data_IF_761028627508
#
_entry.id   IF_761028627508
#
_cell.length_a   1.000
_cell.length_b   1.000
_cell.length_c   1.000
_cell.angle_alpha   90.00
_cell.angle_beta   90.00
_cell.angle_gamma   90.00
#
_symmetry.space_group_name_H-M   'P 1'
#
loop_
_entity.id
_entity.type
_entity.pdbx_description
1 polymer ?
#
# COMPACT_ATOMS: atom_id res chain seq x y z
N UNK A 1 -5.66 52.46 -1.46
CA UNK A 1 -5.98 51.78 -0.83
C UNK A 1 -5.85 50.03 -1.67
N UNK A 2 -5.34 49.37 -0.68
CA UNK A 2 -5.55 48.23 -1.15
C UNK A 2 -5.45 47.67 -2.61
N UNK A 3 -3.89 47.47 -3.02
CA UNK A 3 -3.18 46.24 -3.87
C UNK A 3 -3.76 44.77 -3.27
N UNK A 4 -4.90 43.97 -3.92
CA UNK A 4 -5.10 42.41 -3.67
C UNK A 4 -4.30 41.75 -4.65
N UNK A 5 -3.07 41.81 -4.26
CA UNK A 5 -1.95 40.63 -4.54
C UNK A 5 -3.01 39.54 -5.47
N UNK A 6 -2.19 39.48 -6.66
CA UNK A 6 -2.40 38.54 -7.69
C UNK A 6 -1.63 37.31 -7.29
N UNK A 7 -2.77 36.23 -6.77
CA UNK A 7 -2.53 35.12 -6.60
C UNK A 7 -1.39 34.35 -7.43
N UNK A 8 -0.42 34.45 -7.47
CA UNK A 8 0.83 33.29 -8.05
C UNK A 8 -0.11 31.78 -7.96
N UNK A 9 -0.78 31.77 -8.74
CA UNK A 9 -0.90 29.81 -8.94
C UNK A 9 0.55 29.40 -9.33
N UNK A 10 1.64 29.07 -8.45
CA UNK A 10 2.51 28.46 -8.57
C UNK A 10 2.25 27.57 -9.28
N UNK A 11 3.19 27.14 -10.30
CA UNK A 11 2.91 26.03 -11.38
C UNK A 11 3.07 24.81 -10.26
N UNK A 12 2.41 24.29 -10.19
CA UNK A 12 2.55 22.89 -9.07
C UNK A 12 2.23 21.99 -10.53
N UNK A 13 3.72 21.25 -10.62
CA UNK A 13 4.23 20.24 -11.12
C UNK A 13 3.53 19.44 -10.86
N UNK A 14 2.72 19.08 -12.02
CA UNK A 14 1.10 18.13 -12.09
C UNK A 14 1.75 16.69 -11.97
N UNK A 15 2.19 15.96 -10.50
CA UNK A 15 2.33 14.52 -10.57
C UNK A 15 1.16 13.41 -11.51
N UNK A 16 1.80 13.46 -12.21
CA UNK A 16 0.64 11.67 -12.81
C UNK A 16 1.07 10.98 -12.15
N UNK A 17 0.21 10.67 -11.14
CA UNK A 17 0.19 9.10 -10.34
C UNK A 17 -0.46 8.35 -11.13
N UNK A 18 -0.10 6.97 -10.74
CA UNK A 18 -0.53 6.19 -11.34
C UNK A 18 -2.14 5.76 -10.90
N UNK A 19 -2.97 4.97 -11.38
CA UNK A 19 -4.46 4.26 -11.17
C UNK A 19 -3.71 3.21 -9.79
N UNK A 20 -4.91 3.62 -8.56
CA UNK A 20 -4.97 2.94 -7.11
C UNK A 20 -4.89 1.53 -7.15
N UNK A 21 -3.58 0.82 -6.97
CA UNK A 21 -3.76 -0.60 -6.89
C UNK A 21 -4.78 -1.45 -5.72
N UNK A 22 -5.68 -1.58 -5.72
CA UNK A 22 -6.25 -2.33 -4.92
C UNK A 22 -5.49 -4.02 -4.26
N UNK A 23 -5.50 -4.59 -5.43
CA UNK A 23 -4.66 -5.73 -4.79
C UNK A 23 -2.95 -5.55 -3.80
N UNK A 24 -2.35 -4.32 -4.14
CA UNK A 24 -1.49 -4.23 -3.37
C UNK A 24 -1.24 -2.55 -3.01
N UNK A 25 -2.19 -2.01 -2.21
CA UNK A 25 -2.45 -0.72 -1.94
C UNK A 25 -0.68 -0.15 -0.93
N UNK A 26 -0.59 -1.08 -0.19
CA UNK A 26 0.72 -0.05 0.94
C UNK A 26 1.63 -0.19 -0.28
N UNK A 27 2.01 -0.87 -1.45
CA UNK A 27 3.45 -0.80 -2.38
C UNK A 27 3.18 0.46 -3.11
N UNK A 28 1.15 0.94 -3.33
CA UNK A 28 1.24 1.94 -4.25
C UNK A 28 1.58 3.09 -3.56
N UNK A 29 0.90 3.36 -2.14
CA UNK A 29 1.47 4.18 -1.25
C UNK A 29 2.75 4.97 -1.27
N UNK A 30 3.75 3.91 -1.12
CA UNK A 30 5.46 3.75 -0.53
C UNK A 30 6.07 4.74 -1.81
N UNK A 31 5.15 4.08 -3.11
CA UNK A 31 5.61 4.86 -4.47
C UNK A 31 5.37 5.99 -4.46
N UNK A 32 3.74 6.63 -4.20
CA UNK A 32 3.30 7.70 -4.68
C UNK A 32 3.81 8.93 -3.11
N UNK A 33 4.36 8.06 -1.96
CA UNK A 33 5.00 9.11 -1.81
C UNK A 33 6.41 9.41 -1.85
N UNK A 34 7.03 8.52 -2.51
CA UNK A 34 8.50 8.63 -2.66
C UNK A 34 8.17 9.69 -4.19
N UNK A 35 7.32 9.87 -5.05
CA UNK A 35 6.98 11.00 -5.81
C UNK A 35 6.72 12.48 -5.01
N UNK A 36 5.87 12.13 -4.19
CA UNK A 36 5.40 13.37 -3.51
C UNK A 36 6.52 14.36 -2.73
N UNK A 37 7.84 13.35 -1.96
CA UNK A 37 9.21 13.40 -1.32
C UNK A 37 9.89 14.25 -2.98
N UNK A 38 9.92 13.58 -3.88
CA UNK A 38 11.05 14.13 -5.12
C UNK A 38 10.38 15.55 -5.86
N UNK A 39 9.76 15.54 -5.43
CA UNK A 39 8.43 16.55 -6.07
C UNK A 39 8.28 17.96 -5.22
N UNK A 40 8.70 17.74 -3.87
CA UNK A 40 8.24 18.54 -2.76
C UNK A 40 7.08 19.03 -2.20
N UNK A 41 6.11 18.30 -2.33
CA UNK A 41 5.01 18.02 -1.99
C UNK A 41 4.61 17.83 -0.29
N UNK A 42 4.75 18.62 0.04
CA UNK A 42 4.29 18.35 1.63
C UNK A 42 3.49 18.56 2.37
N UNK A 43 2.51 19.79 1.40
CA UNK A 43 0.77 20.31 1.71
C UNK A 43 0.08 18.56 1.87
N UNK A 44 -0.56 18.31 2.84
CA UNK A 44 -1.39 17.36 3.05
C UNK A 44 -2.79 17.73 2.57
N UNK A 45 -3.39 18.81 1.53
CA UNK A 45 -4.19 18.99 1.11
C UNK A 45 -3.61 18.80 -0.26
N UNK A 46 -3.09 19.01 -0.67
CA UNK A 46 -2.56 18.71 -2.14
C UNK A 46 -2.02 17.59 -2.26
N UNK A 47 -1.94 16.16 -1.44
CA UNK A 47 -1.16 14.77 -1.61
C UNK A 47 -2.56 14.14 -1.67
N UNK A 48 -3.53 14.81 -0.58
CA UNK A 48 -5.00 13.91 -0.41
C UNK A 48 -5.63 14.32 -2.39
N UNK A 49 -5.98 15.41 -2.61
CA UNK A 49 -6.21 15.82 -3.78
C UNK A 49 -5.47 14.91 -4.98
N UNK A 50 -4.47 14.66 -5.14
CA UNK A 50 -3.73 13.53 -6.01
C UNK A 50 -3.73 12.44 -5.89
N UNK A 51 -4.50 11.50 -4.61
CA UNK A 51 -4.49 10.43 -4.33
C UNK A 51 -5.67 9.73 -4.69
N UNK A 52 -6.68 11.19 -4.76
CA UNK A 52 -8.52 11.44 -5.06
C UNK A 52 -8.10 11.21 -6.82
N UNK A 53 -7.60 11.88 -7.70
CA UNK A 53 -7.75 12.04 -9.06
C UNK A 53 -6.68 10.92 -9.39
N UNK A 54 -6.38 9.60 -8.35
CA UNK A 54 -5.57 8.77 -8.83
C UNK A 54 -6.46 7.09 -8.11
N UNK A 55 -7.74 7.84 -7.52
CA UNK A 55 -8.81 6.48 -7.64
C UNK A 55 -9.68 6.27 -8.92
N UNK A 56 -9.93 5.17 -9.38
CA UNK A 56 -10.46 4.59 -9.89
C UNK A 56 -12.10 4.49 -9.77
N UNK A 57 -13.26 4.76 -10.81
CA UNK A 57 -14.33 4.92 -10.41
C UNK A 57 -15.18 3.95 -9.63
N UNK A 58 -14.54 2.47 -9.54
CA UNK A 58 -15.41 1.44 -8.30
C UNK A 58 -14.66 1.96 -6.90
N UNK A 59 -13.53 2.17 -6.88
CA UNK A 59 -12.59 2.21 -5.91
C UNK A 59 -13.39 4.00 -5.09
N UNK A 60 -13.23 4.71 -6.25
CA UNK A 60 -14.19 6.01 -5.27
C UNK A 60 -15.30 6.00 -4.71
N UNK A 61 -16.44 4.72 -5.86
CA UNK A 61 -17.41 4.97 -5.12
C UNK A 61 -17.85 3.77 -4.23
N UNK A 62 -16.81 3.23 -3.81
CA UNK A 62 -16.99 2.50 -2.20
C UNK A 62 -15.99 3.23 -1.33
N UNK A 63 -15.63 4.65 -1.41
CA UNK A 63 -15.26 5.48 -0.76
C UNK A 63 -15.57 6.64 -0.80
N UNK A 64 -16.66 7.02 -1.10
CA UNK A 64 -17.82 7.90 -1.35
C UNK A 64 -18.44 8.67 0.18
N UNK A 65 -18.25 7.97 0.93
CA UNK A 65 -18.46 8.41 2.77
C UNK A 65 -17.63 9.22 3.23
N UNK A 66 -16.29 8.34 2.89
CA UNK A 66 -15.16 9.11 3.09
C UNK A 66 -14.56 10.69 2.61
N UNK A 67 -14.67 10.48 1.21
CA UNK A 67 -14.03 11.45 0.21
C UNK A 67 -15.52 12.79 0.24
N UNK A 68 -16.33 12.27 0.49
CA UNK A 68 -17.87 13.45 0.74
C UNK A 68 -17.70 14.41 2.30
N UNK A 69 -17.10 13.78 3.24
CA UNK A 69 -16.81 14.44 4.76
C UNK A 69 -15.49 14.06 4.86
N UNK A 70 -14.62 14.94 4.32
CA UNK A 70 -13.47 14.83 4.53
C UNK A 70 -12.62 16.04 5.84
N UNK A 71 -11.93 15.19 6.53
CA UNK A 71 -11.56 16.24 8.16
C UNK A 71 -10.85 17.23 7.85
N UNK A 72 -11.04 18.13 8.78
CA UNK A 72 -10.59 19.42 8.68
C UNK A 72 -8.64 18.87 8.61
N UNK A 73 -8.70 18.55 9.23
CA UNK A 73 -7.16 18.38 9.15
C UNK A 73 -6.58 16.72 9.03
N UNK A 74 -5.32 16.44 8.69
CA UNK A 74 -5.03 15.10 8.05
C UNK A 74 -5.97 14.10 7.15
N UNK A 75 -6.41 15.35 5.74
CA UNK A 75 -6.96 14.58 5.00
C UNK A 75 -6.52 13.22 4.58
N UNK A 76 -5.21 13.41 4.06
CA UNK A 76 -4.38 12.55 3.59
C UNK A 76 -4.13 10.82 4.39
N UNK A 77 -3.63 11.43 5.55
CA UNK A 77 -3.65 10.87 6.42
C UNK A 77 -4.75 9.60 6.79
N UNK A 78 -5.81 10.50 6.90
CA UNK A 78 -7.16 9.66 7.01
C UNK A 78 -7.49 8.68 5.82
N UNK A 79 -7.15 9.51 4.40
CA UNK A 79 -7.61 8.60 3.57
C UNK A 79 -6.80 7.19 3.44
N UNK A 80 -5.75 7.67 3.48
CA UNK A 80 -4.44 6.38 3.25
C UNK A 80 -4.84 5.86 4.54
N UNK A 81 -5.31 5.58 5.45
CA UNK A 81 -5.50 4.95 6.55
C UNK A 81 -6.58 3.97 6.19
N UNK A 82 -7.94 4.64 5.45
CA UNK A 82 -8.67 3.91 5.40
C UNK A 82 -8.87 3.20 4.07
N UNK A 83 -8.01 3.83 3.09
CA UNK A 83 -7.72 2.91 1.85
C UNK A 83 -7.20 1.76 1.81
N UNK A 84 -6.15 1.56 2.96
CA UNK A 84 -5.37 0.91 3.68
C UNK A 84 -6.09 -0.24 4.30
N UNK A 85 -7.12 0.34 4.91
CA UNK A 85 -8.01 -0.68 5.75
C UNK A 85 -8.96 -1.28 5.06
N UNK A 86 -9.45 -0.73 4.01
CA UNK A 86 -10.24 -1.60 3.24
C UNK A 86 -10.31 -2.14 1.96
N UNK A 87 -8.93 -1.67 1.51
CA UNK A 87 -8.08 -2.62 0.75
C UNK A 87 -7.15 -3.23 0.82
N UNK A 88 -6.16 -2.99 1.99
CA UNK A 88 -4.92 -3.91 2.52
C UNK A 88 -5.75 -5.52 3.45
N UNK A 89 -4.38 -6.33 3.01
CA UNK A 89 -5.13 -7.64 3.42
C UNK A 89 -5.15 -7.71 5.32
N UNK A 90 -5.83 -7.94 5.67
CA UNK A 90 -5.67 -8.24 6.84
C UNK A 90 -5.39 -9.39 7.97
N UNK A 91 -4.81 -8.89 9.03
CA UNK A 91 -4.22 -10.01 9.46
C UNK A 91 -4.36 -11.93 9.53
N UNK A 92 -5.90 -11.92 9.26
CA UNK A 92 -6.30 -12.98 8.73
C UNK A 92 -5.86 -13.12 7.70
N UNK A 93 -6.43 -12.66 6.96
CA UNK A 93 -6.56 -12.89 5.24
C UNK A 93 -4.61 -12.95 5.08
N UNK A 94 -3.50 -12.34 5.80
CA UNK A 94 -1.89 -12.80 5.86
C UNK A 94 -1.91 -13.90 6.35
N UNK A 95 -2.26 -14.69 7.35
CA UNK A 95 -2.89 -15.51 7.85
C UNK A 95 -2.81 -17.00 7.21
N UNK A 96 -4.11 -16.64 6.76
CA UNK A 96 -4.40 -17.76 5.34
C UNK A 96 -3.79 -17.79 4.20
N UNK A 97 -3.57 -16.92 3.63
CA UNK A 97 -2.60 -16.64 2.41
C UNK A 97 -1.38 -17.53 3.06
N UNK A 98 -0.59 -17.01 3.50
CA UNK A 98 0.44 -17.77 4.58
C UNK A 98 0.52 -19.36 4.51
N UNK A 99 -0.85 -19.98 5.33
CA UNK A 99 -0.98 -21.43 5.31
C UNK A 99 -1.43 -22.31 4.20
N UNK A 100 -2.05 -21.06 3.20
CA UNK A 100 -2.80 -21.72 1.95
C UNK A 100 -1.44 -21.93 1.12
N UNK A 101 -0.49 -21.47 1.22
CA UNK A 101 0.63 -21.38 0.50
C UNK A 101 0.83 -22.77 -0.04
N UNK A 102 1.02 -22.95 -1.37
CA UNK A 102 1.37 -24.09 -2.36
C UNK A 102 2.80 -24.80 -2.43
N UNK A 103 3.82 -25.79 -2.44
CA UNK A 103 4.75 -26.14 -1.99
C UNK A 103 5.80 -24.90 -2.62
N UNK A 104 7.04 -25.17 -2.83
CA UNK A 104 7.91 -24.87 -3.71
C UNK A 104 7.72 -24.25 -5.64
N UNK A 105 7.31 -25.81 -5.77
CA UNK A 105 7.22 -26.02 -6.97
C UNK A 105 8.47 -25.74 -7.69
N UNK A 106 8.52 -25.24 -8.77
CA UNK A 106 9.79 -24.66 -9.56
C UNK A 106 10.47 -23.21 -9.71
N UNK A 107 9.80 -23.22 -8.21
CA UNK A 107 10.53 -21.89 -7.63
C UNK A 107 11.46 -21.54 -7.40
N UNK A 108 12.24 -20.83 -6.57
CA UNK A 108 13.34 -20.63 -5.79
C UNK A 108 12.91 -20.58 -4.14
N UNK A 109 13.61 -21.14 -3.45
CA UNK A 109 13.58 -21.51 -1.65
C UNK A 109 13.52 -19.84 -1.26
N UNK A 110 14.35 -19.13 -1.95
CA UNK A 110 14.72 -17.31 -1.88
C UNK A 110 13.18 -16.68 -2.38
N UNK A 111 12.62 -17.04 -3.43
CA UNK A 111 11.79 -16.39 -3.93
C UNK A 111 10.22 -16.87 -2.64
N UNK A 112 10.10 -17.85 -2.33
CA UNK A 112 9.00 -18.61 -1.45
C UNK A 112 9.01 -17.49 0.23
N UNK A 113 10.22 -17.48 0.47
CA UNK A 113 10.92 -16.59 1.99
C UNK A 113 10.50 -15.12 1.91
N UNK A 114 10.66 -14.79 0.47
CA UNK A 114 10.37 -13.44 0.21
C UNK A 114 9.19 -13.09 0.13
N UNK A 115 8.80 -14.06 -0.44
CA UNK A 115 6.61 -14.02 -0.24
C UNK A 115 6.47 -14.14 1.00
N UNK A 116 6.82 -15.27 1.70
CA UNK A 116 6.36 -15.33 3.01
C UNK A 116 6.47 -14.28 4.07
N UNK A 117 7.73 -13.86 3.84
CA UNK A 117 8.19 -12.41 4.91
C UNK A 117 7.55 -11.86 4.46
N UNK A 118 6.74 -11.23 3.18
CA UNK A 118 5.80 -10.23 2.97
C UNK A 118 4.83 -10.18 3.48
N UNK A 119 4.08 -11.05 4.06
CA UNK A 119 2.86 -11.06 4.74
C UNK A 119 2.81 -11.93 5.97
N UNK A 120 3.91 -12.05 6.56
CA UNK A 120 4.49 -12.18 8.04
C UNK A 120 4.84 -10.88 8.37
N UNK A 121 4.90 -9.93 7.68
CA UNK A 121 5.32 -8.12 8.34
C UNK A 121 5.60 -8.19 9.38
N UNK A 122 7.18 -8.89 9.67
CA UNK A 122 8.14 -8.87 10.31
C UNK A 122 7.80 -9.92 11.68
N UNK A 123 7.10 -10.55 11.46
CA UNK A 123 7.13 -12.31 12.17
C UNK A 123 7.35 -13.17 11.61
N UNK A 124 8.79 -13.20 10.85
CA UNK A 124 9.63 -14.32 10.36
C UNK A 124 10.32 -14.87 11.16
N UNK A 125 10.34 -14.29 12.54
CA UNK A 125 11.54 -15.09 13.58
C UNK A 125 10.85 -16.25 14.24
N UNK A 126 9.42 -16.55 13.94
CA UNK A 126 8.41 -17.24 14.77
C UNK A 126 8.62 -18.76 14.59
N UNK A 127 8.50 -20.30 15.62
CA UNK A 127 8.74 -21.37 15.01
C UNK A 127 7.79 -21.57 14.39
N UNK A 128 6.24 -20.80 14.02
CA UNK A 128 5.40 -21.20 13.10
C UNK A 128 5.99 -20.66 11.74
N UNK A 129 6.46 -19.96 11.65
CA UNK A 129 7.23 -19.17 10.40
C UNK A 129 8.28 -20.21 9.64
N UNK A 130 8.74 -20.35 10.36
CA UNK A 130 10.01 -21.98 10.11
C UNK A 130 9.58 -22.95 9.79
N UNK A 131 8.32 -23.66 10.54
CA UNK A 131 7.40 -24.91 10.10
C UNK A 131 6.80 -25.28 9.22
N UNK A 132 6.02 -23.68 8.50
CA UNK A 132 5.29 -23.51 7.85
C UNK A 132 6.64 -23.30 6.43
N UNK A 133 8.00 -22.86 6.57
CA UNK A 133 8.74 -22.59 5.29
C UNK A 133 9.09 -24.00 5.13
N UNK A 134 9.56 -24.72 6.01
CA UNK A 134 9.89 -26.42 5.72
C UNK A 134 8.96 -27.04 5.00
N UNK A 135 7.59 -26.93 5.63
CA UNK A 135 6.40 -27.66 4.97
C UNK A 135 6.56 -27.68 3.24
N UNK A 136 6.81 -26.23 2.99
CA UNK A 136 6.76 -25.97 1.50
C UNK A 136 7.82 -26.38 1.01
N UNK A 137 9.03 -26.66 1.44
CA UNK A 137 10.30 -27.26 0.58
C UNK A 137 10.13 -28.98 0.31
N UNK A 138 10.29 -29.23 -1.00
CA UNK A 138 10.65 -30.41 -1.17
C UNK A 138 11.10 -31.12 -0.44
N UNK A 139 10.85 -32.26 -0.23
CA UNK A 139 11.40 -33.51 1.00
C UNK A 139 13.13 -33.77 0.42
N UNK A 140 13.27 -33.29 -0.68
CA UNK A 140 15.05 -33.71 -1.55
C UNK A 140 15.96 -32.70 -0.96
N UNK A 141 15.45 -31.41 -0.27
CA UNK A 141 16.33 -30.57 0.41
C UNK A 141 16.76 -30.37 1.75
N UNK A 142 16.20 -31.36 2.36
CA UNK A 142 15.58 -31.83 3.51
C UNK A 142 16.84 -32.73 4.50
N UNK A 143 17.29 -33.70 3.24
CA UNK A 143 18.25 -34.41 3.54
C UNK A 143 19.74 -33.59 3.46
N UNK A 144 20.11 -33.34 4.35
CA UNK A 144 22.12 -32.74 4.57
C UNK A 144 22.45 -33.17 5.81
#
# INVERSE_FOLDING_TARGET
MEEISAISHANAVAIKLPTFWTAQPRVWFVQTEAQFHLRGIVSDTTKYYYVVGALDQETAGRMIDTLSKPPLEGKYENLKSKLLSVFGLTRRDRACRLLDMTGLGDRKPSALLSEMSSLANGHTSCMLFEEIFLRQMPEYILHF
#
